data_IF_080073802292
#
_entry.id   IF_080073802292
#
_cell.length_a   1.000
_cell.length_b   1.000
_cell.length_c   1.000
_cell.angle_alpha   90.00
_cell.angle_beta   90.00
_cell.angle_gamma   90.00
#
_symmetry.space_group_name_H-M   'P 1'
#
loop_
_entity.id
_entity.type
_entity.pdbx_description
1 polymer ?
#
# COMPACT_ATOMS: atom_id res chain seq x y z
N UNK A 1 0.71 -5.20 56.85
CA UNK A 1 -0.31 -4.30 56.18
C UNK A 1 -0.09 -3.62 55.21
N UNK A 2 0.93 -2.42 55.47
CA UNK A 2 1.54 -1.67 54.26
C UNK A 2 2.37 -2.11 53.22
N UNK A 3 3.17 -3.10 53.60
CA UNK A 3 3.72 -4.39 52.36
C UNK A 3 3.00 -4.70 51.04
N UNK A 4 1.96 -5.21 51.26
CA UNK A 4 0.64 -5.76 50.66
C UNK A 4 0.05 -4.46 49.94
N UNK A 5 -0.34 -3.62 50.41
CA UNK A 5 -0.84 -2.11 49.56
C UNK A 5 0.37 -1.40 48.71
N UNK A 6 1.61 -1.71 49.15
CA UNK A 6 2.88 -1.11 47.92
C UNK A 6 3.07 -2.01 47.03
N UNK A 7 2.90 -3.28 47.27
CA UNK A 7 2.74 -4.48 46.08
C UNK A 7 1.85 -4.37 45.14
N UNK A 8 0.62 -3.97 45.24
CA UNK A 8 -0.96 -3.96 44.14
C UNK A 8 -0.18 -2.60 43.67
N UNK A 9 0.77 -1.52 44.19
CA UNK A 9 -0.01 0.02 43.64
C UNK A 9 1.27 -0.49 42.39
N UNK A 10 2.17 -0.97 42.86
CA UNK A 10 3.06 -1.45 41.74
C UNK A 10 3.03 -2.54 40.67
N UNK A 11 2.18 -3.46 41.08
CA UNK A 11 1.74 -4.11 39.89
C UNK A 11 0.63 -3.27 39.08
N UNK A 12 -0.16 -2.47 39.66
CA UNK A 12 -1.50 -1.78 38.73
C UNK A 12 -0.04 -0.87 37.86
N UNK A 13 0.71 -0.06 38.05
CA UNK A 13 1.75 1.02 37.36
C UNK A 13 2.23 -0.05 36.49
N UNK A 14 3.05 -1.52 37.05
CA UNK A 14 4.01 -2.27 36.19
C UNK A 14 3.04 -2.73 34.85
N UNK A 15 1.70 -2.71 35.15
CA UNK A 15 0.61 -3.39 34.24
C UNK A 15 -0.06 -2.35 33.24
N UNK A 16 -0.21 -1.32 33.79
CA UNK A 16 -0.58 0.21 32.97
C UNK A 16 0.71 0.63 32.00
N UNK A 17 1.98 0.71 32.50
CA UNK A 17 3.40 0.52 31.78
C UNK A 17 3.45 -0.27 30.73
N UNK A 18 3.33 -1.90 30.65
CA UNK A 18 3.36 -2.89 30.11
C UNK A 18 2.28 -2.83 28.67
N UNK A 19 1.15 -2.55 29.07
CA UNK A 19 0.17 -2.17 28.38
C UNK A 19 -0.18 -1.26 27.52
N UNK A 20 0.61 -0.18 27.89
CA UNK A 20 0.82 1.15 27.11
C UNK A 20 2.30 0.37 26.58
N UNK A 21 3.08 0.29 26.76
CA UNK A 21 4.04 -0.40 26.00
C UNK A 21 4.03 -1.27 24.70
N UNK A 22 3.00 -2.40 25.07
CA UNK A 22 2.80 -3.32 23.90
C UNK A 22 1.98 -2.71 22.93
N UNK A 23 1.18 -1.72 23.34
CA UNK A 23 0.54 -0.34 22.58
C UNK A 23 1.31 0.26 21.59
N UNK A 24 2.61 0.64 22.17
CA UNK A 24 3.25 1.40 21.61
C UNK A 24 4.56 0.97 20.59
N UNK A 25 4.61 -0.51 20.78
CA UNK A 25 5.47 -1.80 20.51
C UNK A 25 5.09 -2.40 18.74
N UNK A 26 3.57 -2.36 18.61
CA UNK A 26 2.70 -2.77 17.23
C UNK A 26 2.81 -1.68 16.49
N UNK A 27 3.51 -0.11 16.93
CA UNK A 27 3.98 0.84 15.91
C UNK A 27 5.35 0.45 15.72
N UNK A 28 5.68 -0.72 14.67
CA UNK A 28 7.34 -0.55 14.37
C UNK A 28 7.85 0.13 13.85
N UNK A 29 8.91 0.35 13.29
CA UNK A 29 10.07 1.39 13.00
C UNK A 29 9.71 2.23 11.61
N UNK A 30 8.70 1.42 10.46
CA UNK A 30 8.35 2.63 9.75
C UNK A 30 6.61 3.23 9.91
N UNK A 31 6.59 3.94 11.44
CA UNK A 31 6.24 5.09 11.14
C UNK A 31 4.59 4.42 10.83
N UNK A 32 4.38 3.71 11.23
CA UNK A 32 2.76 3.42 11.33
C UNK A 32 2.10 4.04 12.73
N UNK A 33 2.10 4.83 13.07
CA UNK A 33 1.04 5.65 14.13
C UNK A 33 -0.46 5.21 13.17
N UNK A 34 -0.81 5.11 14.07
CA UNK A 34 -2.16 4.60 13.88
C UNK A 34 -3.16 5.49 13.53
N UNK A 35 -3.44 5.18 11.79
CA UNK A 35 -4.71 6.12 11.91
C UNK A 35 -4.56 5.81 10.31
N UNK A 36 -5.83 4.49 9.72
CA UNK A 36 -5.95 4.18 8.73
C UNK A 36 -5.09 3.52 7.72
N UNK A 37 -5.03 1.79 7.48
CA UNK A 37 -4.37 0.94 6.52
C UNK A 37 -5.10 2.16 5.52
N UNK A 38 -4.19 2.48 4.11
CA UNK A 38 -4.37 3.15 2.96
C UNK A 38 -5.66 2.66 2.35
N UNK A 39 -6.78 3.06 2.20
CA UNK A 39 -8.08 2.43 1.61
C UNK A 39 -7.70 2.36 0.15
N UNK A 40 -7.46 1.00 -0.40
CA UNK A 40 -7.72 0.52 -1.76
C UNK A 40 -8.95 1.33 -2.44
N UNK A 41 -8.68 1.78 -3.61
CA UNK A 41 -9.48 2.43 -4.51
C UNK A 41 -10.26 1.42 -5.08
N UNK A 42 -11.58 1.12 -4.83
CA UNK A 42 -12.21 -0.30 -5.62
C UNK A 42 -12.76 0.35 -6.95
N UNK A 43 -12.11 -0.55 -8.21
CA UNK A 43 -12.54 -0.65 -9.25
C UNK A 43 -13.51 -1.20 -9.53
N UNK A 44 -14.48 -0.65 -10.48
CA UNK A 44 -16.07 -1.28 -10.13
C UNK A 44 -15.59 -2.29 -11.52
N UNK A 45 -14.97 -2.55 -12.09
CA UNK A 45 -15.13 -3.36 -13.02
C UNK A 45 -13.51 -4.07 -12.52
N UNK A 46 -13.80 -5.32 -12.36
CA UNK A 46 -12.31 -6.51 -11.49
C UNK A 46 -12.44 -7.42 -12.81
N UNK A 47 -13.12 -7.98 -13.89
CA UNK A 47 -12.98 -8.60 -15.16
C UNK A 47 -12.52 -8.43 -16.12
N UNK A 48 -11.19 -9.12 -16.00
CA UNK A 48 -10.10 -9.25 -17.16
C UNK A 48 -10.39 -9.47 -18.71
N UNK A 49 -11.71 -9.83 -18.65
CA UNK A 49 -12.00 -9.74 -20.12
C UNK A 49 -12.63 -8.46 -20.68
N UNK A 50 -13.20 -7.62 -19.66
CA UNK A 50 -13.49 -5.94 -20.37
C UNK A 50 -12.41 -5.54 -20.65
N UNK A 51 -11.05 -5.49 -20.19
CA UNK A 51 -10.06 -4.92 -20.63
C UNK A 51 -9.35 -5.74 -21.82
N UNK A 52 -8.77 -4.68 -23.30
CA UNK A 52 -8.67 -5.26 -24.28
C UNK A 52 -7.04 -4.92 -24.25
N UNK A 53 -6.75 -3.83 -23.53
CA UNK A 53 -5.22 -3.69 -23.30
C UNK A 53 -4.83 -3.89 -22.07
N UNK A 54 -3.72 -4.51 -21.93
CA UNK A 54 -2.63 -4.54 -20.59
C UNK A 54 -1.03 -4.19 -21.02
N UNK A 55 -0.40 -3.72 -19.77
CA UNK A 55 0.97 -3.95 -19.66
C UNK A 55 1.10 -4.14 -18.51
N UNK A 56 2.65 -3.95 -18.45
CA UNK A 56 3.53 -4.33 -17.11
C UNK A 56 4.33 -3.26 -16.83
N UNK A 57 4.14 -2.48 -15.77
CA UNK A 57 5.24 -1.47 -15.27
C UNK A 57 6.40 -1.54 -14.26
N UNK A 58 7.54 -1.44 -14.68
CA UNK A 58 8.67 -1.94 -13.16
C UNK A 58 8.29 -0.88 -12.58
N UNK A 59 8.46 -0.60 -11.23
CA UNK A 59 7.99 0.62 -10.92
C UNK A 59 9.22 0.62 -9.40
N UNK A 60 10.33 1.37 -9.28
CA UNK A 60 11.15 0.92 -8.53
C UNK A 60 11.01 2.12 -6.89
N UNK A 61 11.57 1.61 -6.18
CA UNK A 61 11.44 2.29 -4.77
C UNK A 61 10.31 1.68 -3.51
N UNK A 62 9.55 0.42 -3.93
CA UNK A 62 8.77 -0.16 -3.01
C UNK A 62 9.27 -0.95 -2.35
N UNK A 63 9.51 -0.13 -1.00
CA UNK A 63 9.60 -1.37 0.09
C UNK A 63 8.51 -2.09 0.88
N UNK A 64 7.51 -2.04 1.07
CA UNK A 64 6.60 -2.27 1.78
C UNK A 64 5.30 -1.93 0.97
N UNK A 65 4.18 -2.84 1.49
CA UNK A 65 2.94 -2.98 1.36
C UNK A 65 1.87 -1.98 1.03
N UNK A 66 2.21 -1.20 1.76
CA UNK A 66 1.78 0.51 1.72
C UNK A 66 2.42 0.78 0.31
N UNK A 67 3.67 1.20 0.14
CA UNK A 67 4.15 2.02 -0.93
C UNK A 67 3.20 1.09 -2.16
N UNK A 68 3.05 -0.15 -2.70
CA UNK A 68 2.39 -0.86 -3.07
C UNK A 68 1.15 -0.55 -3.22
N UNK A 69 0.26 -0.18 -2.33
CA UNK A 69 -1.27 -0.08 -2.37
C UNK A 69 -1.51 1.83 -2.78
N UNK A 70 -0.37 2.80 -2.81
CA UNK A 70 -0.42 4.03 -3.24
C UNK A 70 -0.11 3.86 -4.57
N UNK A 71 1.02 3.16 -5.06
CA UNK A 71 1.17 3.06 -6.41
C UNK A 71 -0.01 2.66 -7.16
N UNK A 72 -1.12 1.35 -6.79
CA UNK A 72 -1.90 0.47 -7.11
C UNK A 72 -3.51 1.60 -7.29
N UNK A 73 -3.03 2.48 -6.19
CA UNK A 73 -4.53 3.48 -5.70
C UNK A 73 -3.87 4.97 -6.89
N UNK A 74 -3.04 5.30 -7.43
CA UNK A 74 -2.70 6.15 -8.28
C UNK A 74 -3.40 5.73 -9.82
N UNK A 75 -2.81 4.56 -10.17
CA UNK A 75 -3.33 4.14 -11.34
C UNK A 75 -5.04 3.49 -11.74
N UNK A 76 -5.71 2.83 -10.60
CA UNK A 76 -6.70 3.02 -9.96
C UNK A 76 -8.01 4.10 -10.11
N UNK A 77 -7.10 5.38 -10.00
CA UNK A 77 -7.85 6.65 -9.93
C UNK A 77 -8.14 7.08 -11.03
N UNK A 78 -7.36 6.57 -12.19
CA UNK A 78 -7.77 6.96 -13.86
C UNK A 78 -8.83 6.05 -14.28
N UNK A 79 -9.81 6.65 -15.26
CA UNK A 79 -10.67 6.20 -15.69
C UNK A 79 -10.70 4.89 -16.96
N UNK A 80 -11.08 3.90 -16.35
CA UNK A 80 -11.15 2.80 -17.03
C UNK A 80 -10.13 2.17 -17.15
N UNK A 81 -9.09 1.89 -15.97
CA UNK A 81 -7.81 1.70 -15.52
C UNK A 81 -8.24 0.69 -14.75
N UNK A 82 -7.63 -0.63 -14.39
CA UNK A 82 -7.48 -1.59 -13.07
C UNK A 82 -6.01 -2.10 -13.33
N UNK A 83 -5.50 -1.54 -12.15
CA UNK A 83 -3.98 -1.77 -11.79
C UNK A 83 -3.80 -2.57 -10.34
N UNK A 84 -2.88 -4.31 -10.68
CA UNK A 84 -2.70 -4.63 -9.56
C UNK A 84 -0.82 -4.26 -9.78
N UNK A 85 -0.78 -4.44 -8.31
CA UNK A 85 0.78 -4.28 -7.75
C UNK A 85 1.16 -5.64 -7.02
N UNK A 86 2.66 -6.00 -7.62
CA UNK A 86 2.87 -7.33 -7.41
C UNK A 86 4.37 -6.59 -6.39
N UNK A 87 4.69 -6.79 -5.24
CA UNK A 87 5.82 -5.93 -4.39
C UNK A 87 6.61 -7.17 -4.19
N UNK A 88 6.87 -8.24 -5.59
CA UNK A 88 7.58 -9.37 -4.49
C UNK A 88 8.60 -9.18 -6.30
N UNK A 89 7.98 -9.47 -6.88
CA UNK A 89 8.39 -8.94 -8.59
C UNK A 89 8.67 -7.14 -9.14
N UNK A 90 8.35 -6.23 -8.21
CA UNK A 90 8.48 -5.03 -7.86
C UNK A 90 7.65 -4.82 -9.62
N UNK A 91 6.64 -4.94 -9.82
CA UNK A 91 6.03 -5.26 -11.05
C UNK A 91 4.56 -4.53 -10.89
N UNK A 92 3.79 -3.26 -11.61
CA UNK A 92 2.58 -3.33 -11.76
C UNK A 92 1.95 -3.60 -13.07
N UNK A 93 1.09 -4.59 -13.35
CA UNK A 93 -0.11 -5.30 -13.88
C UNK A 93 -0.89 -3.89 -13.95
N UNK A 94 -1.43 -3.37 -15.56
CA UNK A 94 -2.22 -2.43 -15.43
C UNK A 94 -3.07 -2.98 -16.66
N UNK A 95 -4.66 -2.68 -16.58
CA UNK A 95 -5.57 -3.28 -17.23
C UNK A 95 -6.53 -2.09 -17.64
N UNK A 96 -6.14 -2.00 -18.90
CA UNK A 96 -6.99 -0.43 -19.60
C UNK A 96 -8.12 -0.62 -20.66
N UNK A 97 -9.26 -0.04 -20.69
CA UNK A 97 -9.99 -0.34 -21.26
C UNK A 97 -9.81 0.65 -22.73
N UNK A 98 -9.22 1.64 -22.54
CA UNK A 98 -8.38 2.25 -23.64
C UNK A 98 -7.16 2.61 -23.86
N UNK A 99 -6.38 2.33 -25.02
CA UNK A 99 -4.73 2.75 -25.27
C UNK A 99 -4.81 4.07 -24.66
N UNK A 100 -3.74 4.11 -23.04
CA UNK A 100 -2.91 4.79 -22.35
C UNK A 100 -1.68 5.11 -23.05
N UNK A 101 -1.59 6.48 -23.63
CA UNK A 101 -0.13 6.71 -23.83
C UNK A 101 1.48 6.39 -22.68
N UNK A 102 2.29 5.89 -23.07
CA UNK A 102 3.30 5.36 -22.02
C UNK A 102 3.51 6.05 -20.71
N UNK A 103 3.39 7.91 -21.63
CA UNK A 103 3.70 8.63 -20.42
C UNK A 103 2.56 8.99 -19.66
N UNK A 104 1.53 9.23 -19.85
CA UNK A 104 0.11 9.38 -18.83
C UNK A 104 0.79 8.39 -17.73
N UNK A 105 0.70 6.75 -18.11
CA UNK A 105 0.91 6.09 -16.75
C UNK A 105 2.03 6.23 -15.94
N UNK A 106 3.07 6.84 -16.82
CA UNK A 106 4.61 6.97 -15.61
C UNK A 106 4.18 8.48 -15.19
N UNK A 107 3.36 8.91 -15.74
CA UNK A 107 3.18 10.43 -15.02
C UNK A 107 2.39 10.46 -13.52
N UNK A 108 1.43 9.29 -13.62
CA UNK A 108 0.60 8.83 -13.12
C UNK A 108 1.36 8.30 -11.57
N UNK A 109 1.97 6.93 -12.19
CA UNK A 109 3.29 6.62 -10.74
C UNK A 109 3.93 7.45 -10.65
N UNK A 110 4.79 8.49 -11.37
CA UNK A 110 5.36 9.50 -10.56
C UNK A 110 5.16 10.75 -9.52
N UNK A 111 4.05 11.04 -9.75
CA UNK A 111 3.10 11.92 -9.21
C UNK A 111 3.04 11.33 -7.96
N UNK A 112 2.79 10.24 -7.51
CA UNK A 112 2.96 9.37 -6.38
C UNK A 112 4.49 9.26 -5.68
N UNK A 113 5.74 9.60 -6.10
CA UNK A 113 6.84 10.10 -6.11
C UNK A 113 7.79 8.53 -6.47
N UNK A 114 7.13 7.43 -7.24
CA UNK A 114 7.88 6.31 -7.60
C UNK A 114 8.25 6.32 -9.15
N UNK A 115 10.08 5.78 -9.26
CA UNK A 115 10.24 5.87 -10.85
C UNK A 115 9.63 5.20 -11.29
N UNK A 116 9.60 4.83 -13.13
CA UNK A 116 9.25 3.90 -13.58
C UNK A 116 10.30 3.56 -14.71
N UNK A 117 10.94 2.51 -14.76
CA UNK A 117 11.85 2.23 -15.48
C UNK A 117 11.70 1.25 -16.85
N UNK A 118 10.82 0.62 -16.57
CA UNK A 118 10.27 0.06 -18.24
C UNK A 118 8.47 0.03 -17.94
N UNK A 119 8.14 -0.31 -19.51
CA UNK A 119 6.97 -0.34 -19.89
C UNK A 119 6.93 -1.67 -20.36
N UNK A 120 6.28 -3.14 -20.26
CA UNK A 120 5.90 -3.92 -21.32
C UNK A 120 4.64 -4.26 -21.82
N UNK A 121 4.50 -3.92 -22.99
CA UNK A 121 2.68 -4.12 -23.32
C UNK A 121 2.96 -5.20 -24.24
N UNK A 122 1.55 -6.00 -23.19
CA UNK A 122 1.00 -7.24 -23.25
C UNK A 122 -0.46 -6.73 -24.42
N UNK A 123 -0.11 -7.15 -25.53
CA UNK A 123 -1.09 -6.74 -26.51
C UNK A 123 -1.88 -7.93 -26.44
N UNK A 124 -3.04 -8.38 -26.04
CA UNK A 124 -4.15 -9.21 -26.22
C UNK A 124 -5.20 -9.31 -27.49
#
# INVERSE_FOLDING_TARGET
MSTAAICILLIIVCVFGIRSYLKRLTLGCCGSSGEKALKRIKVKDRDPSHYPCQCILKVDGMSCGNCAVRVENALNAMDGVWARVNLESGEAVVYMKQDYEDKALKDAVRACGYPVFRIDRIQA
#
